data_IF_864895660585
#
_entry.id   IF_864895660585
#
_cell.length_a   1.000
_cell.length_b   1.000
_cell.length_c   1.000
_cell.angle_alpha   90.00
_cell.angle_beta   90.00
_cell.angle_gamma   90.00
#
_symmetry.space_group_name_H-M   'P 1'
#
loop_
_entity.id
_entity.type
_entity.pdbx_description
1 polymer ?
#
# COMPACT_ATOMS: atom_id res chain seq x y z
N UNK A 1 -16.34 -3.04 4.45
CA UNK A 1 -17.68 -3.31 3.20
C UNK A 1 -18.34 -3.76 3.85
N UNK A 2 -19.55 -3.33 3.22
CA UNK A 2 -21.19 -3.89 3.23
C UNK A 2 -21.44 -4.44 1.82
N UNK A 3 -22.32 -5.59 1.87
CA UNK A 3 -23.43 -5.87 0.64
C UNK A 3 -24.26 -5.29 -0.06
N UNK A 4 -23.21 -4.43 -1.00
CA UNK A 4 -24.16 -3.34 -1.49
C UNK A 4 -25.16 -3.70 -2.42
N UNK A 5 -24.93 -5.47 -3.25
CA UNK A 5 -25.46 -6.26 -3.89
C UNK A 5 -26.86 -6.32 -3.83
N UNK A 6 -26.52 -6.81 -2.28
CA UNK A 6 -28.14 -7.18 -1.52
C UNK A 6 -29.78 -5.88 -1.36
N UNK A 7 -30.46 -7.10 -1.13
CA UNK A 7 -31.86 -5.63 -0.35
C UNK A 7 -31.85 -4.75 0.59
N UNK A 8 -30.17 -4.83 1.16
CA UNK A 8 -30.07 -3.94 2.57
C UNK A 8 -28.80 -4.66 2.73
N UNK A 9 -28.22 -2.96 2.94
CA UNK A 9 -26.50 -2.89 3.12
C UNK A 9 -26.48 -3.05 4.58
N UNK A 10 -27.63 -3.35 5.41
CA UNK A 10 -27.48 -3.55 7.20
C UNK A 10 -27.03 -4.97 7.01
N UNK A 11 -26.25 -4.57 8.54
CA UNK A 11 -25.58 -5.51 9.43
C UNK A 11 -26.28 -7.11 9.17
N UNK A 12 -27.69 -6.90 9.65
CA UNK A 12 -28.88 -8.00 9.98
C UNK A 12 -28.35 -9.17 9.04
N UNK A 13 -27.94 -8.77 7.34
CA UNK A 13 -28.02 -9.74 6.46
C UNK A 13 -26.56 -10.64 6.06
N UNK A 14 -25.53 -10.21 7.11
CA UNK A 14 -24.24 -10.81 7.19
C UNK A 14 -23.74 -11.37 8.74
N UNK A 15 -24.18 -11.05 9.49
CA UNK A 15 -24.41 -11.08 11.05
C UNK A 15 -25.91 -11.42 11.99
N UNK A 16 -26.82 -11.55 11.31
CA UNK A 16 -28.20 -12.66 11.61
C UNK A 16 -27.98 -12.77 12.87
N UNK A 17 -27.12 -13.55 13.56
CA UNK A 17 -26.84 -14.10 14.54
C UNK A 17 -27.14 -12.94 15.65
N UNK A 18 -26.70 -12.07 15.27
CA UNK A 18 -26.53 -10.70 16.29
C UNK A 18 -28.01 -10.31 16.86
N UNK A 19 -29.28 -10.70 15.73
CA UNK A 19 -30.37 -10.11 15.95
C UNK A 19 -31.34 -11.15 16.07
N UNK A 20 -31.08 -12.52 15.67
CA UNK A 20 -31.97 -13.60 15.75
C UNK A 20 -31.00 -14.49 15.89
N UNK A 21 -31.21 -15.43 16.86
CA UNK A 21 -30.88 -16.45 17.74
C UNK A 21 -30.82 -17.98 16.83
N UNK A 22 -31.35 -17.89 15.66
CA UNK A 22 -31.49 -18.84 14.41
C UNK A 22 -30.80 -18.92 13.53
N UNK A 23 -30.37 -17.41 13.43
CA UNK A 23 -29.53 -18.12 11.94
C UNK A 23 -28.21 -17.63 12.66
N UNK A 24 -27.40 -18.12 11.90
CA UNK A 24 -25.49 -18.65 11.90
C UNK A 24 -25.34 -17.20 11.06
N UNK A 25 -23.93 -16.89 10.74
CA UNK A 25 -23.03 -15.99 10.35
C UNK A 25 -23.03 -16.36 8.97
N UNK A 26 -23.24 -15.29 8.00
CA UNK A 26 -23.09 -15.44 7.00
C UNK A 26 -21.14 -15.92 6.48
N UNK A 27 -20.80 -16.83 6.40
CA UNK A 27 -19.43 -17.39 6.68
C UNK A 27 -18.91 -17.03 5.20
N UNK A 28 -19.29 -16.93 3.69
CA UNK A 28 -18.58 -16.73 2.54
C UNK A 28 -18.48 -15.59 2.19
N UNK A 29 -19.92 -14.68 2.84
CA UNK A 29 -19.40 -13.07 2.69
C UNK A 29 -18.47 -12.64 3.54
N UNK A 30 -18.33 -13.23 4.68
CA UNK A 30 -17.10 -13.12 5.92
C UNK A 30 -15.82 -12.89 5.46
N UNK A 31 -15.44 -14.73 4.51
CA UNK A 31 -14.33 -14.88 3.68
C UNK A 31 -13.89 -14.27 2.78
N UNK A 32 -14.59 -13.50 1.90
CA UNK A 32 -14.84 -12.29 0.79
C UNK A 32 -14.09 -11.00 2.05
N UNK A 33 -14.78 -10.48 2.52
CA UNK A 33 -14.37 -9.28 3.33
C UNK A 33 -13.00 -9.86 3.58
N UNK A 34 -12.04 -10.84 4.43
CA UNK A 34 -11.09 -10.85 5.11
C UNK A 34 -10.32 -11.30 3.45
N UNK A 35 -10.53 -11.50 2.34
CA UNK A 35 -10.09 -11.41 1.55
C UNK A 35 -8.91 -10.56 0.79
N UNK A 36 -9.94 -9.47 0.84
CA UNK A 36 -9.74 -8.47 0.56
C UNK A 36 -8.85 -7.46 1.62
N UNK A 37 -7.64 -8.10 1.75
CA UNK A 37 -6.46 -7.32 2.70
C UNK A 37 -5.56 -5.51 1.74
N UNK A 38 -5.52 -5.11 2.69
CA UNK A 38 -4.32 -3.93 2.20
C UNK A 38 -3.14 -4.47 2.38
N UNK A 39 -2.43 -4.45 1.06
CA UNK A 39 -1.22 -4.74 1.24
C UNK A 39 0.15 -3.70 1.27
N UNK A 40 1.22 -3.46 1.28
CA UNK A 40 2.05 -2.03 1.77
C UNK A 40 3.28 -2.94 1.89
N UNK A 41 4.06 -1.68 0.49
CA UNK A 41 5.29 -2.24 0.53
C UNK A 41 6.06 -1.88 1.53
N UNK A 42 7.44 -1.75 0.91
CA UNK A 42 8.93 -0.88 2.40
C UNK A 42 8.48 0.17 1.62
N UNK A 43 9.35 1.66 2.38
CA UNK A 43 9.46 2.86 2.07
C UNK A 43 8.39 3.75 1.63
N UNK A 44 7.13 3.17 2.20
CA UNK A 44 5.78 4.07 1.60
C UNK A 44 5.67 5.28 2.20
N UNK A 45 5.54 6.15 1.59
CA UNK A 45 4.80 7.38 2.80
C UNK A 45 3.80 7.42 2.44
N UNK A 46 2.47 7.85 3.37
CA UNK A 46 1.41 7.51 3.14
C UNK A 46 1.32 9.11 3.90
N UNK A 47 0.96 10.12 3.03
CA UNK A 47 0.17 11.18 3.30
C UNK A 47 -1.10 11.68 4.34
N UNK A 48 -0.71 12.67 5.53
CA UNK A 48 -2.36 12.83 6.07
C UNK A 48 -3.34 12.46 5.70
N UNK A 49 -4.49 12.14 6.36
CA UNK A 49 -6.05 11.55 6.14
C UNK A 49 -5.95 10.87 4.61
N UNK A 50 -4.95 9.97 4.88
CA UNK A 50 -4.92 9.31 3.34
C UNK A 50 -6.11 8.23 3.43
N UNK A 51 -6.81 7.68 2.52
CA UNK A 51 -7.82 6.50 2.57
C UNK A 51 -6.99 5.46 1.45
N UNK A 52 -7.31 4.07 2.22
CA UNK A 52 -6.99 3.05 1.24
C UNK A 52 -8.41 2.10 1.20
N UNK A 53 -8.46 1.84 0.25
CA UNK A 53 -9.64 0.85 0.13
C UNK A 53 -8.93 -0.44 0.25
N UNK A 54 -10.14 -1.17 0.79
CA UNK A 54 -9.94 -2.94 1.00
C UNK A 54 -9.56 -3.37 -0.37
N UNK A 55 -8.50 -4.00 -0.22
CA UNK A 55 -7.77 -5.12 -1.77
C UNK A 55 -6.79 -4.50 -2.62
N UNK A 56 -6.18 -3.05 -2.15
CA UNK A 56 -5.01 -2.33 -2.74
C UNK A 56 -3.70 -2.75 -2.26
N UNK A 57 -2.96 -3.12 -3.12
CA UNK A 57 -1.56 -3.35 -3.32
C UNK A 57 -0.88 -1.92 -2.99
N UNK A 58 -0.11 -1.36 -2.27
CA UNK A 58 0.48 -0.48 -2.43
C UNK A 58 2.19 -0.72 -2.25
N UNK A 59 2.77 -0.08 -3.28
CA UNK A 59 4.45 -0.80 -3.78
C UNK A 59 5.41 -0.02 -3.31
N UNK A 60 6.65 -0.68 -2.69
CA UNK A 60 7.39 -0.19 -2.26
C UNK A 60 7.75 1.09 -3.08
N UNK A 61 8.30 2.00 -1.91
CA UNK A 61 8.62 3.15 -2.18
C UNK A 61 8.32 4.15 -2.79
N UNK A 62 6.25 3.94 -2.77
CA UNK A 62 6.04 5.01 -3.43
C UNK A 62 4.99 5.96 -2.32
N UNK A 63 4.65 6.95 -2.74
CA UNK A 63 4.24 8.34 -2.20
C UNK A 63 2.93 8.39 -2.41
N UNK A 64 1.77 8.40 -1.19
CA UNK A 64 0.61 8.47 -1.14
C UNK A 64 0.05 10.05 -0.87
N UNK A 65 -0.24 11.26 -1.80
CA UNK A 65 -0.47 12.13 -1.35
C UNK A 65 -1.52 12.40 -0.63
N UNK A 66 -1.81 13.51 0.73
CA UNK A 66 -2.62 13.64 1.65
C UNK A 66 -3.91 13.84 1.30
N UNK A 67 -4.75 13.20 2.00
CA UNK A 67 -6.29 13.31 1.93
C UNK A 67 -6.48 12.20 0.12
N UNK A 68 -5.56 11.63 -0.13
CA UNK A 68 -5.93 10.99 -1.30
C UNK A 68 -6.83 9.75 -0.92
N UNK A 69 -7.31 9.63 -1.68
CA UNK A 69 -8.47 8.02 -1.61
C UNK A 69 -8.25 7.56 -2.61
N UNK A 70 -6.95 6.27 -2.71
CA UNK A 70 -6.70 5.09 -3.43
C UNK A 70 -7.59 4.07 -3.66
N UNK A 71 -8.12 4.04 -4.67
CA UNK A 71 -9.06 2.67 -5.18
C UNK A 71 -8.55 1.63 -6.22
N UNK A 72 -7.33 1.91 -6.34
CA UNK A 72 -6.62 1.19 -6.99
C UNK A 72 -4.68 1.04 -6.72
N UNK A 73 -4.59 -0.57 -7.48
CA UNK A 73 -2.89 -0.76 -6.71
C UNK A 73 -2.23 0.52 -7.33
N UNK A 74 -1.10 0.56 -6.90
CA UNK A 74 0.02 1.82 -6.78
C UNK A 74 1.18 0.95 -7.22
N UNK A 75 1.84 1.33 -8.31
CA UNK A 75 2.97 0.90 -8.98
C UNK A 75 4.23 1.10 -7.62
N UNK A 76 5.59 0.80 -7.64
CA UNK A 76 6.67 0.59 -6.72
C UNK A 76 7.49 1.79 -7.16
N UNK A 77 7.51 3.24 -6.57
CA UNK A 77 7.95 4.14 -6.93
C UNK A 77 6.91 5.39 -7.36
N UNK A 78 6.05 4.61 -7.66
CA UNK A 78 4.72 5.92 -8.08
C UNK A 78 4.58 6.88 -6.76
N UNK A 79 4.06 8.10 -7.51
CA UNK A 79 3.28 8.91 -6.66
C UNK A 79 1.83 9.24 -6.87
N UNK A 80 0.91 8.92 -6.14
CA UNK A 80 -0.06 9.05 -6.62
C UNK A 80 -1.13 9.76 -5.42
N UNK A 81 -1.90 10.75 -6.04
CA UNK A 81 -3.08 11.72 -5.39
C UNK A 81 -4.06 12.06 -5.87
N UNK A 82 -4.94 13.06 -4.88
CA UNK A 82 -6.09 13.31 -5.52
C UNK A 82 -7.74 11.69 -4.78
N UNK A 83 -9.08 12.50 -5.25
CA UNK A 83 -10.01 11.55 -5.18
C UNK A 83 -10.74 11.56 -6.72
N UNK A 84 -10.70 10.10 -6.60
CA UNK A 84 -10.52 9.27 -6.47
C UNK A 84 -8.48 9.39 -6.58
N UNK A 85 -7.60 8.57 -6.03
CA UNK A 85 -6.15 8.75 -6.22
C UNK A 85 -6.13 8.29 -7.88
N UNK A 86 -5.16 9.78 -8.19
CA UNK A 86 -4.30 9.16 -9.54
C UNK A 86 -2.91 9.02 -9.83
N UNK A 87 -2.05 8.99 -10.78
CA UNK A 87 -0.48 8.89 -10.92
C UNK A 87 -0.72 10.02 -11.25
N UNK A 88 0.80 10.42 -10.70
CA UNK A 88 1.43 11.83 -11.07
C UNK A 88 2.57 11.72 -11.95
N UNK A 89 3.32 10.94 -11.22
CA UNK A 89 5.00 10.10 -11.78
C UNK A 89 5.51 9.43 -11.20
N UNK A 90 6.36 8.84 -11.55
CA UNK A 90 7.36 8.34 -10.72
C UNK A 90 8.50 8.68 -9.75
N UNK A 91 9.25 8.17 -8.78
CA UNK A 91 9.81 9.32 -8.14
C UNK A 91 11.35 8.96 -8.84
N UNK A 92 11.69 7.65 -9.45
CA UNK A 92 12.68 7.67 -10.48
C UNK A 92 12.72 6.90 -12.09
N UNK A 93 13.26 6.89 -12.86
CA UNK A 93 13.53 6.16 -13.63
C UNK A 93 13.50 4.79 -13.77
N UNK A 94 13.03 4.09 -14.58
CA UNK A 94 12.48 2.53 -14.80
C UNK A 94 13.47 1.71 -14.57
N UNK A 95 14.82 2.07 -14.86
CA UNK A 95 16.30 1.32 -14.59
C UNK A 95 16.81 1.84 -13.30
N UNK A 96 16.63 2.82 -12.65
CA UNK A 96 16.98 3.10 -10.75
C UNK A 96 16.09 2.20 -10.37
N UNK A 97 14.91 2.72 -10.42
CA UNK A 97 13.48 1.50 -9.93
C UNK A 97 14.25 0.04 -9.37
N UNK A 98 14.31 -0.69 -11.05
CA UNK A 98 14.73 -2.16 -11.27
C UNK A 98 15.82 -2.12 -9.84
N UNK A 99 17.31 -0.99 -9.95
CA UNK A 99 18.27 -1.24 -9.30
C UNK A 99 17.97 -0.99 -7.66
N UNK A 100 17.19 0.09 -7.32
CA UNK A 100 16.51 0.00 -5.80
C UNK A 100 15.62 -1.38 -5.48
N UNK A 101 15.41 -1.72 -5.97
CA UNK A 101 14.50 -3.05 -5.73
C UNK A 101 15.55 -3.79 -5.58
N UNK A 102 16.08 -4.08 -6.76
CA UNK A 102 16.87 -5.44 -6.57
C UNK A 102 18.07 -4.76 -5.29
N UNK A 103 18.91 -4.14 -4.90
CA UNK A 103 19.14 -3.86 -4.00
C UNK A 103 18.47 -4.45 -2.65
N UNK A 104 17.71 -4.68 -2.33
CA UNK A 104 16.39 -4.40 -1.19
C UNK A 104 17.24 -4.00 -0.22
N UNK A 105 17.21 -2.83 -0.13
CA UNK A 105 18.29 -2.21 1.15
C UNK A 105 17.62 -2.17 2.57
N UNK A 106 16.30 -1.99 2.62
CA UNK A 106 15.40 -2.77 3.56
C UNK A 106 15.75 -3.86 4.35
N UNK A 107 16.60 -4.92 3.90
CA UNK A 107 17.02 -6.19 4.43
C UNK A 107 18.35 -5.63 4.56
N UNK A 108 18.65 -4.74 4.16
CA UNK A 108 20.11 -4.87 5.30
C UNK A 108 20.93 -4.78 6.60
N UNK A 109 22.01 -5.66 6.93
CA UNK A 109 21.82 -5.30 8.36
C UNK A 109 22.04 -3.96 8.74
N UNK A 110 21.22 -3.44 10.03
CA UNK A 110 21.39 -1.90 10.40
C UNK A 110 22.73 -1.32 10.49
N UNK A 111 23.57 -2.11 10.44
CA UNK A 111 24.99 -1.56 10.38
C UNK A 111 25.51 -1.03 9.10
N UNK A 112 25.20 -1.67 8.27
CA UNK A 112 24.87 -1.61 6.79
C UNK A 112 24.45 0.09 6.50
N UNK A 113 23.19 0.08 6.68
CA UNK A 113 22.43 1.01 7.06
C UNK A 113 23.30 2.20 7.48
N UNK A 114 23.79 2.48 8.39
CA UNK A 114 24.58 3.47 9.40
C UNK A 114 25.50 3.67 8.49
N UNK A 115 26.31 2.83 8.19
CA UNK A 115 27.29 3.26 7.35
C UNK A 115 27.10 4.08 5.47
N UNK A 116 25.94 3.77 5.18
CA UNK A 116 25.44 4.32 4.10
C UNK A 116 24.80 5.27 4.59
N UNK A 117 24.22 6.07 5.30
CA UNK A 117 23.26 7.57 5.62
C UNK A 117 24.33 8.86 5.17
N UNK A 118 25.52 8.69 5.70
CA UNK A 118 26.35 9.81 4.83
C UNK A 118 26.20 10.26 3.53
N UNK A 119 26.51 9.04 2.72
CA UNK A 119 26.28 8.91 1.71
C UNK A 119 24.56 9.53 0.57
N UNK A 120 24.06 8.55 1.41
CA UNK A 120 22.01 9.18 1.23
C UNK A 120 21.81 10.08 1.12
N UNK A 121 22.66 11.21 2.02
CA UNK A 121 22.54 12.49 2.12
C UNK A 121 23.11 13.45 1.02
N UNK A 122 24.06 12.72 0.35
CA UNK A 122 25.03 13.87 -0.60
C UNK A 122 25.02 13.15 -2.16
N UNK A 123 24.93 12.01 -2.15
CA UNK A 123 25.20 11.45 -3.27
C UNK A 123 23.51 11.53 -4.01
N UNK A 124 24.23 11.32 -5.63
CA UNK A 124 23.07 11.40 -6.32
C UNK A 124 22.69 9.57 -6.78
N UNK A 125 21.11 9.49 -6.61
CA UNK A 125 21.01 8.19 -6.50
C UNK A 125 21.81 7.18 -7.35
N UNK A 126 21.95 7.19 -8.62
CA UNK A 126 22.93 6.53 -9.52
C UNK A 126 24.18 6.37 -8.92
N UNK A 127 24.64 7.22 -8.30
CA UNK A 127 26.30 7.18 -7.72
C UNK A 127 25.98 6.16 -6.34
N UNK A 128 25.17 6.98 -5.84
CA UNK A 128 24.87 5.99 -4.39
C UNK A 128 24.71 4.42 -4.71
N UNK A 129 24.04 3.78 -5.93
CA UNK A 129 23.56 2.70 -6.05
C UNK A 129 24.79 2.21 -6.86
N UNK A 130 25.90 2.60 -7.31
CA UNK A 130 26.81 2.20 -7.76
C UNK A 130 27.72 1.57 -6.55
N UNK A 131 27.72 2.21 -5.92
CA UNK A 131 28.85 2.22 -4.41
C UNK A 131 28.06 0.83 -3.62
N UNK A 132 26.88 1.21 -3.08
CA UNK A 132 26.28 0.44 -2.31
C UNK A 132 25.20 -1.11 -2.85
N UNK A 133 24.76 -0.95 -3.87
CA UNK A 133 23.74 -1.60 -4.29
C UNK A 133 24.48 -2.80 -5.37
#
# INVERSE_FOLDING_TARGET
>A
EHPVERLTMHKLTYRPNEYFRFHGLDQEFRERRRAKRVTIGHDVWIGHGAVVLPGVTIGTGSVIGANAVVSKDVEPFQIVAGVPAKPIRFRFKDEVRDRILASAWWNWPVEKVAEAIPDMQVLGIEVFLDKWA
#
